data_IF_625184051740
#
_entry.id   IF_625184051740
#
_cell.length_a   1.000
_cell.length_b   1.000
_cell.length_c   1.000
_cell.angle_alpha   90.00
_cell.angle_beta   90.00
_cell.angle_gamma   90.00
#
_symmetry.space_group_name_H-M   'P 1'
#
loop_
_entity.id
_entity.type
_entity.pdbx_description
1 polymer ?
#
# COMPACT_ATOMS: atom_id res chain seq x y z
N UNK A 1 -7.46 -16.30 -20.16
CA UNK A 1 -7.23 -16.87 -18.86
C UNK A 1 -8.39 -15.82 -18.09
N UNK A 2 -10.04 -16.35 -17.51
CA UNK A 2 -10.82 -15.55 -16.88
C UNK A 2 -10.54 -15.68 -15.24
N UNK A 3 -10.64 -14.34 -14.55
CA UNK A 3 -10.40 -13.91 -13.30
C UNK A 3 -11.74 -14.06 -12.38
N UNK A 4 -12.15 -14.65 -11.46
CA UNK A 4 -13.10 -14.69 -11.08
C UNK A 4 -14.04 -13.59 -11.27
N UNK A 5 -15.96 -13.56 -11.22
CA UNK A 5 -16.73 -12.81 -11.47
C UNK A 5 -16.49 -11.70 -11.03
N UNK A 6 -16.07 -11.52 -9.08
CA UNK A 6 -15.87 -10.57 -8.08
C UNK A 6 -14.58 -10.27 -7.95
N UNK A 7 -13.68 -10.66 -8.51
CA UNK A 7 -12.49 -10.14 -8.32
C UNK A 7 -12.35 -8.52 -8.30
N UNK A 8 -11.28 -7.94 -7.21
CA UNK A 8 -11.33 -7.05 -7.27
C UNK A 8 -9.54 -6.42 -6.87
N UNK A 9 -9.36 -5.59 -7.83
CA UNK A 9 -8.30 -5.01 -8.01
C UNK A 9 -7.70 -4.37 -7.58
N UNK A 10 -6.42 -4.17 -6.86
CA UNK A 10 -6.05 -3.56 -5.35
C UNK A 10 -4.60 -3.22 -5.78
N UNK A 11 -3.51 -1.94 -5.23
CA UNK A 11 -2.42 -1.90 -5.05
C UNK A 11 -1.64 -3.05 -5.09
N UNK A 12 -1.60 -3.65 -4.45
CA UNK A 12 -1.25 -5.09 -3.21
C UNK A 12 -1.49 -6.05 -4.29
N UNK A 13 -2.43 -6.71 -5.82
CA UNK A 13 -2.28 -7.55 -6.31
C UNK A 13 -1.92 -7.26 -7.17
N UNK A 14 -2.03 -6.14 -8.20
CA UNK A 14 -1.31 -5.07 -8.89
C UNK A 14 0.68 -5.25 -8.75
N UNK A 15 0.71 -5.21 -7.49
CA UNK A 15 1.97 -5.51 -7.26
C UNK A 15 2.53 -6.55 -7.74
N UNK A 16 1.94 -7.35 -7.11
CA UNK A 16 2.10 -8.88 -7.07
C UNK A 16 2.70 -9.35 -8.13
N UNK A 17 1.36 -8.96 -9.34
CA UNK A 17 1.84 -9.53 -10.66
C UNK A 17 2.80 -8.50 -11.17
N UNK A 18 2.94 -7.56 -11.25
CA UNK A 18 4.67 -6.73 -11.29
C UNK A 18 5.72 -7.26 -10.77
N UNK A 19 5.48 -7.55 -9.47
CA UNK A 19 7.04 -8.53 -9.33
C UNK A 19 7.04 -9.24 -9.80
N UNK A 20 6.29 -10.36 -9.69
CA UNK A 20 6.49 -12.13 -10.65
C UNK A 20 5.01 -12.57 -10.75
N UNK A 21 4.62 -12.57 -12.18
CA UNK A 21 3.16 -13.11 -12.47
C UNK A 21 3.02 -14.16 -12.40
N UNK A 22 4.13 -15.23 -11.88
CA UNK A 22 3.87 -16.22 -11.22
C UNK A 22 3.52 -16.62 -10.16
N UNK A 23 3.86 -15.27 -8.79
CA UNK A 23 2.93 -15.04 -7.98
C UNK A 23 1.73 -14.73 -7.50
N UNK A 24 1.42 -13.96 -8.75
CA UNK A 24 -0.49 -13.61 -8.66
C UNK A 24 -1.11 -14.54 -9.17
N UNK A 25 -0.48 -15.61 -10.12
CA UNK A 25 -1.11 -16.54 -10.52
C UNK A 25 -1.87 -17.36 -9.37
N UNK A 26 -0.38 -17.90 -8.61
CA UNK A 26 -0.22 -18.96 -7.18
C UNK A 26 -1.52 -18.47 -6.11
N UNK A 27 -1.72 -17.01 -6.30
CA UNK A 27 -2.04 -16.49 -5.20
C UNK A 27 -3.33 -16.24 -5.24
N UNK A 28 -4.08 -15.32 -6.36
CA UNK A 28 -4.84 -14.91 -6.65
C UNK A 28 -6.07 -15.66 -7.83
N UNK A 29 -5.00 -16.56 -8.40
CA UNK A 29 -5.74 -17.11 -9.22
C UNK A 29 -6.38 -18.74 -9.28
N UNK A 30 -4.87 -19.24 -8.72
CA UNK A 30 -5.33 -20.82 -8.10
C UNK A 30 -5.32 -20.60 -6.54
N UNK A 31 -5.47 -20.06 -5.89
CA UNK A 31 -5.74 -20.00 -4.44
C UNK A 31 -4.92 -20.69 -3.37
N UNK A 32 -3.42 -20.68 -4.22
CA UNK A 32 -2.57 -21.84 -3.29
C UNK A 32 -2.10 -20.88 -2.03
N UNK A 33 -2.27 -21.76 -0.83
CA UNK A 33 -1.76 -21.30 -0.10
C UNK A 33 -0.60 -22.23 0.07
N UNK A 34 0.69 -21.24 0.36
CA UNK A 34 2.09 -22.58 0.82
C UNK A 34 2.58 -21.61 1.88
N UNK A 35 3.25 -22.78 2.43
CA UNK A 35 3.55 -22.45 4.10
C UNK A 35 4.95 -20.87 3.76
N UNK A 36 5.15 -20.00 4.68
CA UNK A 36 6.34 -19.43 4.24
C UNK A 36 7.03 -19.95 4.92
N UNK A 37 8.70 -20.04 4.38
CA UNK A 37 9.90 -20.53 4.72
C UNK A 37 9.81 -19.66 6.23
N UNK A 38 9.73 -20.65 8.24
CA UNK A 38 10.81 -20.20 9.34
C UNK A 38 12.24 -20.45 8.48
N UNK A 39 12.41 -19.37 8.57
CA UNK A 39 14.29 -18.70 9.00
C UNK A 39 14.03 -17.12 9.83
N UNK A 40 15.41 -17.31 10.48
CA UNK A 40 15.54 -15.83 11.32
C UNK A 40 15.25 -14.98 10.26
N UNK A 41 15.51 -14.69 8.87
CA UNK A 41 15.56 -13.14 8.58
C UNK A 41 13.63 -12.89 8.12
N UNK A 42 13.06 -14.19 7.99
CA UNK A 42 11.35 -14.25 7.65
C UNK A 42 10.76 -13.79 8.59
N UNK A 43 11.53 -14.24 10.04
CA UNK A 43 10.80 -13.73 11.41
C UNK A 43 11.18 -12.51 11.98
N UNK A 44 11.98 -11.85 11.79
CA UNK A 44 12.33 -10.69 11.89
C UNK A 44 11.47 -9.53 11.19
N UNK A 45 10.94 -10.12 9.51
CA UNK A 45 10.53 -9.58 8.65
C UNK A 45 8.89 -9.42 9.44
N UNK A 46 8.57 -10.41 9.73
CA UNK A 46 7.05 -10.61 9.97
C UNK A 46 7.15 -9.90 11.42
N UNK A 47 7.91 -9.63 12.57
CA UNK A 47 8.00 -8.86 13.91
C UNK A 47 7.38 -7.46 13.41
N UNK A 48 8.57 -7.20 12.86
CA UNK A 48 8.52 -5.84 12.16
C UNK A 48 7.31 -5.22 11.56
N UNK A 49 6.42 -5.95 10.73
CA UNK A 49 5.47 -6.10 10.22
C UNK A 49 4.15 -6.14 11.12
N UNK A 50 4.77 -7.04 11.91
CA UNK A 50 3.14 -6.95 12.88
C UNK A 50 3.58 -5.81 13.67
N UNK A 51 4.37 -4.68 14.12
CA UNK A 51 4.65 -3.59 15.12
C UNK A 51 3.92 -2.74 13.74
N UNK A 52 4.32 -2.91 12.65
CA UNK A 52 3.60 -1.89 11.91
C UNK A 52 2.41 -1.80 12.10
N UNK A 53 1.69 -2.82 11.92
CA UNK A 53 0.28 -3.17 12.46
C UNK A 53 -0.31 -2.76 13.56
N UNK A 54 0.34 -3.01 14.46
CA UNK A 54 -0.31 -2.65 15.58
C UNK A 54 0.03 -0.94 15.86
N UNK A 55 0.77 -0.26 14.83
CA UNK A 55 1.30 1.17 14.69
C UNK A 55 -0.24 1.85 13.89
N UNK A 56 -0.47 0.96 13.18
CA UNK A 56 -1.82 1.35 11.97
C UNK A 56 -3.00 1.04 12.82
N UNK A 57 -3.43 0.25 13.71
CA UNK A 57 -4.45 0.10 14.33
C UNK A 57 -4.57 1.15 16.03
N UNK A 58 -3.41 1.39 16.52
CA UNK A 58 -3.33 2.88 17.42
C UNK A 58 -4.13 3.89 16.71
N UNK A 59 -3.52 4.55 15.27
CA UNK A 59 -3.70 5.50 14.63
C UNK A 59 -5.46 5.44 14.59
N UNK A 60 -5.90 4.14 14.32
CA UNK A 60 -7.14 3.80 13.72
C UNK A 60 -8.16 4.21 14.75
N UNK A 61 -7.60 3.57 15.81
CA UNK A 61 -8.01 3.83 17.23
C UNK A 61 -8.30 5.11 17.96
N UNK A 62 -7.50 6.04 17.58
CA UNK A 62 -7.16 7.43 17.73
C UNK A 62 -8.34 8.09 17.27
N UNK A 63 -8.66 7.99 15.53
CA UNK A 63 -9.01 8.60 14.90
C UNK A 63 -11.03 7.59 15.05
N UNK A 64 -11.04 6.89 15.88
CA UNK A 64 -12.53 6.78 16.17
C UNK A 64 -12.36 7.01 17.45
N UNK A 65 -11.70 8.10 18.29
CA UNK A 65 -12.23 8.57 19.35
C UNK A 65 -11.25 7.68 20.47
N UNK A 66 -11.04 6.78 20.52
CA UNK A 66 -10.47 6.39 21.83
C UNK A 66 -9.05 7.38 22.21
N UNK A 67 -9.14 7.66 23.74
CA UNK A 67 -8.03 8.43 24.26
C UNK A 67 -6.43 8.15 24.28
N UNK A 68 -5.81 8.59 24.14
CA UNK A 68 -4.31 8.74 23.43
C UNK A 68 -3.66 8.51 24.79
N UNK A 69 -4.02 8.44 25.83
CA UNK A 69 -3.76 8.38 26.83
C UNK A 69 -4.00 6.49 27.50
N UNK A 70 -5.01 6.11 27.24
CA UNK A 70 -6.02 4.69 27.50
C UNK A 70 -4.91 3.82 25.98
N UNK A 71 -4.65 4.39 24.75
CA UNK A 71 -3.33 3.61 23.73
C UNK A 71 -2.00 3.81 24.07
N UNK A 72 -2.12 4.42 24.92
CA UNK A 72 0.02 4.96 24.80
C UNK A 72 -0.31 3.19 26.23
N UNK A 73 -0.83 3.52 26.75
CA UNK A 73 -0.88 2.14 28.66
C UNK A 73 -0.59 1.07 27.88
N UNK A 74 -1.24 0.47 26.22
CA UNK A 74 -1.35 -0.70 25.59
C UNK A 74 0.12 -0.97 25.42
N UNK A 75 1.13 0.02 24.82
CA UNK A 75 1.95 -0.15 24.19
C UNK A 75 3.37 -0.86 24.95
N UNK A 76 4.23 -2.06 24.68
CA UNK A 76 4.81 -2.83 25.53
C UNK A 76 5.79 -2.10 24.72
N UNK A 77 6.02 -2.26 23.32
CA UNK A 77 7.35 -2.47 22.47
C UNK A 77 7.92 -0.68 22.52
N UNK A 78 9.18 -0.75 23.11
CA UNK A 78 10.08 0.51 22.93
C UNK A 78 9.70 1.41 21.67
N UNK A 79 9.91 0.50 20.38
CA UNK A 79 9.77 1.18 19.23
C UNK A 79 8.27 1.13 18.86
N UNK A 80 7.11 0.64 18.89
CA UNK A 80 6.04 1.12 19.03
C UNK A 80 5.97 2.52 19.95
N UNK A 81 6.55 2.58 21.40
CA UNK A 81 6.21 4.00 21.79
C UNK A 81 6.97 4.93 21.47
N UNK A 82 7.71 4.88 20.52
CA UNK A 82 8.50 6.31 19.70
C UNK A 82 7.75 6.33 18.68
N UNK A 83 7.23 5.56 17.65
CA UNK A 83 6.52 6.00 16.80
C UNK A 83 5.25 6.57 17.05
N UNK A 84 4.61 5.81 18.04
CA UNK A 84 3.37 6.85 18.95
C UNK A 84 3.16 7.69 19.46
N UNK A 85 4.56 8.44 19.78
CA UNK A 85 5.15 9.37 20.52
C UNK A 85 5.15 10.43 19.27
N UNK A 86 6.29 10.02 18.37
CA UNK A 86 5.85 11.27 16.77
C UNK A 86 4.84 11.18 16.52
N UNK A 87 3.92 10.44 16.04
CA UNK A 87 2.57 10.42 15.98
C UNK A 87 1.52 11.40 16.67
N UNK A 88 1.47 11.17 17.74
CA UNK A 88 0.95 12.21 18.42
C UNK A 88 1.16 13.67 18.81
N UNK A 89 2.72 13.78 18.29
CA UNK A 89 3.30 14.74 18.16
C UNK A 89 2.69 16.14 16.57
N UNK A 90 2.15 15.10 16.07
CA UNK A 90 1.78 15.82 14.37
C UNK A 90 0.20 16.62 14.62
N UNK A 91 -0.55 16.42 15.96
CA UNK A 91 -1.22 17.21 16.21
C UNK A 91 -2.37 16.95 14.78
N UNK A 92 -2.59 16.05 14.30
CA UNK A 92 -3.49 16.07 13.14
C UNK A 92 -4.93 16.43 12.86
N UNK A 93 -5.58 16.69 14.08
CA UNK A 93 -6.63 17.21 14.99
C UNK A 93 -6.56 18.78 14.86
N UNK A 94 -5.63 19.60 14.05
CA UNK A 94 -5.81 20.89 13.74
C UNK A 94 -5.81 21.24 12.39
N UNK A 95 -5.89 20.10 11.50
CA UNK A 95 -5.64 19.83 9.87
C UNK A 95 -7.78 19.89 9.70
N UNK A 96 -7.47 20.69 8.74
CA UNK A 96 -9.28 21.34 8.25
C UNK A 96 -9.63 20.36 7.63
N UNK A 97 -10.93 20.37 7.46
CA UNK A 97 -11.85 19.48 6.77
C UNK A 97 -12.03 17.83 7.46
N UNK A 98 -12.59 17.07 7.11
CA UNK A 98 -13.37 15.49 7.47
C UNK A 98 -12.16 14.98 7.25
N UNK A 99 -12.01 14.32 8.42
CA UNK A 99 -10.81 12.91 8.67
C UNK A 99 -11.65 11.40 8.63
N UNK A 100 -11.11 10.98 7.75
CA UNK A 100 -11.60 9.45 7.44
C UNK A 100 -9.97 8.43 7.66
N UNK A 101 -10.33 7.79 8.84
CA UNK A 101 -9.16 6.62 9.32
C UNK A 101 -9.67 5.45 8.56
N UNK A 102 -8.90 4.97 7.66
CA UNK A 102 -8.82 3.38 7.33
C UNK A 102 -9.96 3.55 5.96
N UNK A 103 -10.53 4.32 5.41
CA UNK A 103 -11.59 4.83 4.38
C UNK A 103 -11.12 3.85 3.13
N UNK A 104 -12.08 2.72 3.00
CA UNK A 104 -12.10 1.94 1.60
C UNK A 104 -12.47 3.03 0.33
N UNK A 105 -12.36 2.69 -0.74
CA UNK A 105 -13.37 3.31 -1.95
C UNK A 105 -12.67 2.50 -3.07
N UNK A 106 -13.92 2.63 -3.29
CA UNK A 106 -13.66 1.26 -4.80
C UNK A 106 -14.65 1.67 -5.92
N UNK A 107 -13.73 1.94 -7.42
CA UNK A 107 -14.49 2.21 -8.17
C UNK A 107 -14.49 0.87 -9.41
N UNK A 108 -15.78 1.37 -10.11
CA UNK A 108 -15.36 0.33 -11.58
C UNK A 108 -14.27 0.87 -12.30
N UNK A 109 -13.38 -0.52 -13.13
CA UNK A 109 -12.36 -0.01 -13.52
C UNK A 109 -12.53 -1.64 -14.45
N UNK A 110 -12.15 -1.50 -16.43
CA UNK A 110 -12.14 -2.91 -17.19
C UNK A 110 -12.69 -3.37 -16.72
N UNK A 111 -14.33 -3.46 -16.42
CA UNK A 111 -15.14 -4.79 -16.05
C UNK A 111 -14.84 -5.02 -14.83
N UNK A 112 -13.94 -4.67 -13.78
CA UNK A 112 -13.49 -5.05 -12.75
C UNK A 112 -13.82 -3.83 -11.26
N UNK A 113 -13.55 -4.26 -10.55
CA UNK A 113 -13.04 -2.91 -9.23
C UNK A 113 -12.13 -2.91 -9.06
N UNK A 114 -11.42 -1.60 -8.77
CA UNK A 114 -10.03 -1.18 -8.47
C UNK A 114 -10.72 -0.54 -6.44
N UNK A 115 -9.41 -1.11 -6.06
CA UNK A 115 -10.27 -0.66 -4.09
C UNK A 115 -8.59 0.08 -3.94
N UNK A 116 -8.85 1.26 -3.14
CA UNK A 116 -7.80 1.73 -2.04
C UNK A 116 -8.33 1.71 -1.21
N UNK A 117 -7.84 1.20 0.11
CA UNK A 117 -7.85 1.73 1.54
C UNK A 117 -6.47 2.43 2.21
N UNK A 118 -7.08 3.65 2.39
CA UNK A 118 -6.64 4.64 2.94
C UNK A 118 -6.34 4.85 4.48
N UNK A 119 -5.17 5.13 5.12
CA UNK A 119 -4.87 5.20 6.08
C UNK A 119 -5.24 6.20 7.27
N UNK A 120 -5.31 7.35 6.69
CA UNK A 120 -6.23 8.39 6.51
C UNK A 120 -6.57 9.52 5.08
N UNK A 121 -7.78 9.34 4.86
CA UNK A 121 -7.84 10.49 4.24
C UNK A 121 -8.75 12.00 4.99
N UNK A 122 -8.01 12.89 4.08
CA UNK A 122 -8.40 14.37 4.98
C UNK A 122 -9.74 15.18 3.71
N UNK A 123 -10.46 15.84 3.60
CA UNK A 123 -11.43 16.17 2.81
C UNK A 123 -11.81 17.50 3.50
N UNK A 124 -10.58 18.55 2.89
CA UNK A 124 -11.31 20.27 3.08
C UNK A 124 -12.11 20.64 2.21
N UNK A 125 -13.20 21.14 3.01
CA UNK A 125 -14.11 21.80 1.85
C UNK A 125 -14.84 21.05 0.82
N UNK A 126 -14.72 19.93 0.36
CA UNK A 126 -14.75 19.01 -0.97
C UNK A 126 -13.38 19.15 -2.09
N UNK A 127 -12.69 20.29 -2.03
CA UNK A 127 -11.83 20.80 -2.49
C UNK A 127 -10.62 20.08 -2.58
N UNK A 128 -10.03 20.26 -1.39
CA UNK A 128 -8.56 19.63 -1.47
C UNK A 128 -8.77 18.43 -0.55
N UNK A 129 -8.18 17.10 -1.47
CA UNK A 129 -7.92 15.82 -0.78
C UNK A 129 -6.19 15.61 -0.34
N UNK A 130 -6.80 15.14 0.61
CA UNK A 130 -4.61 15.19 0.97
C UNK A 130 -4.76 13.23 1.91
N UNK A 131 -3.99 12.45 0.72
CA UNK A 131 -4.37 11.31 1.33
C UNK A 131 -3.11 11.31 2.60
N UNK A 132 -2.59 10.11 3.36
CA UNK A 132 -1.83 9.95 4.35
C UNK A 132 -1.29 8.63 4.72
N UNK A 133 -0.51 8.03 4.40
CA UNK A 133 0.03 6.74 4.32
C UNK A 133 1.42 6.58 5.20
N UNK A 134 0.93 5.56 6.07
CA UNK A 134 2.12 6.17 7.58
C UNK A 134 3.24 4.76 7.07
N UNK A 135 4.38 5.16 7.31
CA UNK A 135 5.13 3.80 7.06
C UNK A 135 6.27 3.79 7.90
N UNK A 136 6.00 2.42 8.61
CA UNK A 136 6.68 2.10 9.98
C UNK A 136 8.73 1.71 9.57
N UNK A 137 8.95 2.31 8.11
CA UNK A 137 10.28 1.33 7.82
C UNK A 137 11.15 2.38 8.33
N UNK A 138 12.69 2.00 8.81
CA UNK A 138 13.42 2.58 9.26
C UNK A 138 14.32 3.78 8.27
N UNK A 139 13.84 3.39 6.65
CA UNK A 139 15.19 3.79 5.81
C UNK A 139 13.38 4.52 4.96
N UNK A 140 14.05 5.86 4.83
CA UNK A 140 13.85 6.93 3.94
C UNK A 140 14.09 6.72 2.21
N UNK A 141 13.05 6.08 1.83
CA UNK A 141 13.32 5.71 0.13
C UNK A 141 13.44 7.57 -0.25
N UNK A 142 14.08 7.49 -1.89
CA UNK A 142 13.91 8.26 -2.68
C UNK A 142 12.35 8.30 -3.36
N UNK A 143 12.30 10.08 -3.37
CA UNK A 143 10.75 9.90 -3.83
C UNK A 143 10.36 9.81 -5.15
N UNK A 144 11.21 9.20 -6.35
CA UNK A 144 11.27 9.06 -7.25
C UNK A 144 11.22 7.68 -7.45
N UNK A 145 11.46 6.70 -6.31
CA UNK A 145 11.26 5.36 -5.63
C UNK A 145 9.90 5.03 -5.42
N UNK A 146 9.08 5.95 -4.56
CA UNK A 146 8.00 6.05 -4.04
C UNK A 146 7.02 6.08 -5.30
N UNK A 147 7.12 7.27 -6.17
CA UNK A 147 6.30 7.53 -7.20
C UNK A 147 6.19 6.48 -8.36
N UNK A 148 6.84 5.62 -8.33
CA UNK A 148 7.01 4.20 -9.49
C UNK A 148 6.06 3.22 -8.73
N UNK A 149 5.72 3.16 -7.51
CA UNK A 149 5.12 2.19 -6.57
C UNK A 149 3.39 2.07 -7.15
N UNK A 150 3.09 0.90 -7.30
CA UNK A 150 1.42 1.21 -7.49
C UNK A 150 0.64 1.65 -6.70
N UNK A 151 0.87 1.67 -5.56
CA UNK A 151 0.23 2.07 -4.13
C UNK A 151 0.23 4.01 -4.38
N UNK A 152 1.32 4.48 -4.80
CA UNK A 152 1.56 6.07 -5.15
C UNK A 152 0.53 6.10 -6.49
N UNK A 153 0.13 4.76 -7.72
CA UNK A 153 -0.85 5.43 -8.84
C UNK A 153 -1.79 4.88 -8.16
N UNK A 154 -2.43 4.02 -7.84
CA UNK A 154 -3.37 3.83 -7.63
C UNK A 154 -4.70 4.04 -6.61
N UNK A 155 -3.69 4.39 -5.13
CA UNK A 155 -4.32 5.34 -4.39
C UNK A 155 -5.17 6.56 -4.71
N UNK A 156 -4.26 7.29 -5.56
CA UNK A 156 -4.55 8.62 -5.72
C UNK A 156 -5.69 8.68 -7.12
N UNK A 157 -5.13 7.75 -7.95
CA UNK A 157 -5.94 7.48 -8.91
C UNK A 157 -7.69 6.66 -8.76
N UNK A 158 -7.65 6.02 -7.37
CA UNK A 158 -8.73 5.63 -7.43
C UNK A 158 -9.69 6.81 -6.73
N UNK A 159 -9.14 7.62 -5.82
CA UNK A 159 -9.56 8.92 -5.08
C UNK A 159 -10.59 9.48 -6.61
N UNK A 160 -9.63 9.88 -7.32
CA UNK A 160 -10.02 10.85 -8.19
C UNK A 160 -10.89 10.46 -9.57
N UNK A 161 -10.80 9.11 -9.61
CA UNK A 161 -12.08 8.68 -10.34
C UNK A 161 -12.89 8.87 -9.42
N UNK A 162 -13.60 8.56 -8.20
CA UNK A 162 -14.39 8.28 -7.58
C UNK A 162 -15.08 9.45 -7.14
N UNK A 163 -13.90 11.17 -7.13
CA UNK A 163 -14.84 12.08 -7.26
C UNK A 163 -15.27 13.27 -8.30
N UNK A 164 -14.90 12.17 -9.94
CA UNK A 164 -15.28 12.86 -11.19
C UNK A 164 -16.54 12.63 -11.41
N UNK A 165 -17.14 11.79 -11.08
CA UNK A 165 -18.28 11.08 -11.08
C UNK A 165 -19.41 11.48 -10.40
N UNK A 166 -19.48 12.94 -9.29
CA UNK A 166 -20.43 13.83 -9.00
C UNK A 166 -20.27 14.81 -9.89
N UNK A 167 -21.46 15.11 -10.65
CA UNK A 167 -21.82 16.06 -11.26
C UNK A 167 -21.24 17.39 -11.41
N UNK A 168 -20.31 17.91 -11.93
CA UNK A 168 -19.02 18.91 -12.03
C UNK A 168 -19.64 19.85 -13.13
N UNK A 169 -20.19 20.56 -12.26
CA UNK A 169 -21.03 22.20 -13.19
C UNK A 169 -19.89 23.24 -12.44
N UNK A 170 -18.80 22.82 -11.89
CA UNK A 170 -17.43 23.60 -11.25
C UNK A 170 -16.36 23.52 -11.53
N UNK A 171 -16.24 24.18 -12.58
CA UNK A 171 -14.47 24.04 -13.12
C UNK A 171 -13.39 24.38 -11.77
N UNK A 172 -13.81 24.22 -10.70
CA UNK A 172 -12.64 24.27 -9.95
C UNK A 172 -12.00 23.22 -9.68
N UNK A 173 -10.78 23.14 -10.41
CA UNK A 173 -9.55 21.71 -9.69
C UNK A 173 -9.81 20.99 -8.55
N UNK A 174 -10.38 20.23 -8.14
CA UNK A 174 -9.97 19.52 -7.00
C UNK A 174 -8.79 18.95 -6.81
N UNK A 175 -7.78 19.35 -6.22
CA UNK A 175 -6.82 19.09 -5.91
C UNK A 175 -6.70 18.11 -4.89
N UNK A 176 -5.64 17.17 -5.30
CA UNK A 176 -5.32 15.52 -4.39
C UNK A 176 -3.60 15.91 -3.98
N UNK A 177 -3.49 15.96 -2.99
CA UNK A 177 -2.06 15.68 -2.45
C UNK A 177 -1.87 14.38 -1.79
N UNK A 178 -0.74 13.22 -1.80
CA UNK A 178 -0.60 11.95 -1.12
C UNK A 178 0.98 12.67 -0.50
N UNK A 179 0.94 11.48 1.07
CA UNK A 179 2.17 12.05 1.92
C UNK A 179 2.39 11.09 2.76
N UNK A 180 3.69 9.91 2.17
CA UNK A 180 3.92 9.78 3.04
C UNK A 180 4.75 10.10 3.98
N UNK A 181 4.57 9.61 5.44
CA UNK A 181 5.06 9.97 6.43
C UNK A 181 5.30 8.81 7.88
N UNK A 182 6.81 9.08 7.70
CA UNK A 182 7.59 7.86 8.39
C UNK A 182 7.93 8.41 10.09
N UNK A 183 7.33 8.13 10.87
CA UNK A 183 7.42 7.48 12.47
C UNK A 183 9.63 7.69 12.61
N UNK A 184 9.84 7.17 12.49
CA UNK A 184 11.69 7.48 12.23
C UNK A 184 12.16 8.65 11.23
N UNK A 185 11.51 8.89 10.64
CA UNK A 185 11.29 10.73 10.22
C UNK A 185 10.62 11.88 10.27
N UNK A 186 10.38 12.11 11.11
CA UNK A 186 8.84 13.21 10.93
C UNK A 186 8.89 14.01 10.90
N UNK A 187 10.18 14.66 10.58
CA UNK A 187 10.07 15.85 9.74
C UNK A 187 10.13 15.78 8.79
N UNK A 188 10.07 14.51 8.38
CA UNK A 188 11.07 14.75 6.80
C UNK A 188 10.02 13.84 5.15
N UNK A 189 8.44 14.15 5.59
CA UNK A 189 7.64 13.72 4.70
C UNK A 189 7.72 13.86 3.43
N UNK A 190 7.23 13.03 2.39
CA UNK A 190 7.43 12.64 1.26
C UNK A 190 6.26 13.12 0.77
N UNK A 191 5.77 13.85 0.10
CA UNK A 191 4.44 14.79 -0.58
C UNK A 191 4.72 14.74 -1.77
N UNK A 192 3.54 14.65 -2.69
CA UNK A 192 3.69 14.61 -3.77
C UNK A 192 1.62 15.03 -3.98
N UNK A 193 1.75 16.00 -5.63
CA UNK A 193 0.26 16.55 -6.38
C UNK A 193 0.25 15.79 -7.18
N UNK A 194 -1.09 15.27 -7.55
CA UNK A 194 -1.42 14.23 -8.18
C UNK A 194 -2.07 15.17 -9.18
N UNK A 195 -1.94 15.14 -10.88
CA UNK A 195 -2.09 16.45 -11.76
C UNK A 195 -3.08 15.57 -12.91
N UNK A 196 -3.67 16.11 -13.64
CA UNK A 196 -4.60 15.42 -14.39
C UNK A 196 -4.00 14.47 -15.74
N UNK A 197 -2.42 15.00 -15.72
CA UNK A 197 -1.35 14.67 -16.63
C UNK A 197 -1.40 13.24 -16.34
N UNK A 198 -0.78 13.01 -14.84
CA UNK A 198 -0.76 12.41 -14.13
C UNK A 198 -1.75 10.97 -14.03
N UNK A 199 -3.12 11.13 -13.70
CA UNK A 199 -4.35 10.57 -14.08
C UNK A 199 -4.46 9.69 -14.83
N UNK A 200 -3.95 10.70 -16.10
CA UNK A 200 -4.65 9.82 -18.03
C UNK A 200 -3.28 8.46 -17.96
N UNK A 201 -2.04 9.12 -17.33
CA UNK A 201 -1.24 8.05 -17.17
C UNK A 201 -1.19 6.82 -16.59
N UNK A 202 -1.53 6.82 -15.22
CA UNK A 202 -1.62 6.01 -14.41
C UNK A 202 -3.27 5.08 -15.27
N UNK A 203 -3.99 5.82 -15.95
CA UNK A 203 -5.39 5.15 -16.34
C UNK A 203 -4.81 4.32 -17.68
N UNK A 204 -3.90 4.70 -18.73
CA UNK A 204 -3.42 3.94 -19.31
C UNK A 204 -2.58 2.50 -18.32
N UNK A 205 -1.65 3.11 -17.72
CA UNK A 205 -0.59 1.90 -16.83
C UNK A 205 -1.50 1.13 -16.51
N UNK A 206 -2.80 1.17 -15.56
CA UNK A 206 -3.33 0.48 -14.95
C UNK A 206 -4.47 -0.39 -15.91
N UNK A 207 -4.89 0.12 -17.02
CA UNK A 207 -5.24 -0.90 -17.83
C UNK A 207 -4.87 -0.96 -18.97
N UNK A 208 -3.90 -1.11 -19.08
CA UNK A 208 -2.82 -2.15 -19.77
C UNK A 208 -2.32 -3.29 -18.78
N UNK A 209 -2.12 -3.21 -17.59
CA UNK A 209 -1.90 -4.18 -16.37
C UNK A 209 -3.72 -4.84 -16.39
N UNK A 210 -4.51 -4.59 -16.63
CA UNK A 210 -5.53 -5.10 -15.94
C UNK A 210 -5.77 -6.20 -17.29
N UNK A 211 -5.60 -5.46 -18.78
CA UNK A 211 -5.92 -6.11 -20.21
C UNK A 211 -5.24 -7.15 -20.39
N UNK A 212 -3.16 -7.04 -20.00
CA UNK A 212 -2.74 -8.19 -19.54
C UNK A 212 -3.09 -9.49 -19.20
N UNK A 213 -3.42 -8.56 -17.58
CA UNK A 213 -3.81 -10.30 -16.79
C UNK A 213 -5.17 -10.71 -17.30
N UNK A 214 -6.02 -10.17 -18.03
CA UNK A 214 -7.44 -10.88 -18.47
C UNK A 214 -7.44 -11.80 -20.03
N UNK A 215 -6.36 -10.75 -20.97
CA UNK A 215 -5.85 -11.10 -21.95
C UNK A 215 -4.97 -12.74 -22.38
N UNK A 216 -4.64 -12.68 -21.26
CA UNK A 216 -3.10 -14.14 -21.47
C UNK A 216 -3.59 -15.34 -20.84
N UNK A 217 -3.03 -16.37 -21.13
CA UNK A 217 -3.18 -18.06 -20.87
C UNK A 217 -2.42 -17.87 -19.34
N UNK A 218 -3.31 -18.98 -18.70
CA UNK A 218 -1.72 -19.09 -17.64
C UNK A 218 -0.38 -19.52 -17.84
N UNK A 219 -0.10 -19.72 -19.14
CA UNK A 219 1.76 -19.92 -19.66
C UNK A 219 2.18 -18.52 -19.62
N UNK A 220 1.67 -17.81 -19.98
CA UNK A 220 1.91 -16.18 -19.61
C UNK A 220 2.29 -15.72 -18.22
N UNK A 221 2.18 -16.48 -17.43
CA UNK A 221 2.08 -16.15 -15.88
C UNK A 221 3.68 -16.84 -15.41
N UNK A 222 4.86 -16.33 -16.16
CA UNK A 222 5.81 -16.87 -15.60
C UNK A 222 6.63 -16.33 -14.25
N UNK A 223 7.68 -16.72 -14.29
CA UNK A 223 8.66 -17.07 -12.78
C UNK A 223 9.46 -15.72 -13.14
N UNK A 224 9.51 -14.56 -12.49
CA UNK A 224 10.19 -13.58 -12.33
C UNK A 224 11.64 -13.77 -12.84
N UNK A 225 12.68 -13.22 -13.46
CA UNK A 225 13.13 -13.38 -13.17
C UNK A 225 14.45 -12.29 -12.34
N UNK A 226 14.15 -11.80 -11.61
CA UNK A 226 14.79 -11.10 -10.67
C UNK A 226 14.64 -11.53 -9.45
N UNK A 227 15.53 -12.34 -8.94
CA UNK A 227 15.81 -12.94 -7.84
C UNK A 227 15.69 -12.33 -6.33
N UNK A 228 15.78 -11.00 -6.49
CA UNK A 228 15.58 -10.12 -5.77
C UNK A 228 14.38 -10.12 -4.88
N UNK A 229 13.11 -9.83 -6.12
CA UNK A 229 11.84 -10.25 -5.82
C UNK A 229 11.37 -11.02 -4.98
N UNK A 230 12.14 -12.30 -4.82
CA UNK A 230 11.79 -13.77 -4.38
C UNK A 230 12.78 -13.62 -3.13
N UNK A 231 13.19 -12.60 -2.58
CA UNK A 231 13.74 -12.72 -1.30
C UNK A 231 12.50 -13.33 0.17
N UNK A 232 11.86 -12.72 0.25
CA UNK A 232 10.95 -12.63 0.96
C UNK A 232 9.32 -13.51 0.67
N UNK A 233 9.56 -14.27 -0.72
CA UNK A 233 8.17 -14.77 -0.98
C UNK A 233 7.82 -15.35 -0.18
N UNK A 234 6.77 -15.95 -0.17
CA UNK A 234 5.99 -17.53 0.53
C UNK A 234 6.31 -18.19 -0.35
N UNK A 235 6.36 -18.31 -1.57
CA UNK A 235 6.20 -19.15 -2.91
C UNK A 235 7.47 -19.37 -3.05
N UNK A 236 8.31 -19.09 -2.43
CA UNK A 236 10.12 -19.03 -2.98
C UNK A 236 10.30 -20.75 -2.65
N UNK A 237 10.09 -21.73 -1.98
CA UNK A 237 10.64 -22.87 -2.26
C UNK A 237 9.68 -23.86 -3.05
N UNK A 238 8.14 -23.19 -3.04
CA UNK A 238 7.35 -23.97 -4.11
C UNK A 238 7.87 -23.69 -5.39
N UNK A 239 8.82 -22.38 -5.98
CA UNK A 239 9.49 -22.39 -7.40
C UNK A 239 10.84 -22.50 -7.09
N UNK A 240 11.06 -23.88 -5.97
CA UNK A 240 12.34 -24.13 -6.33
C UNK A 240 13.46 -23.24 -6.03
N UNK A 241 13.52 -22.13 -5.29
CA UNK A 241 14.24 -20.95 -5.26
C UNK A 241 15.28 -21.56 -3.53
N UNK A 242 15.00 -22.47 -2.99
CA UNK A 242 15.31 -22.46 -1.94
C UNK A 242 14.72 -21.88 -0.85
N UNK A 243 14.81 -22.71 0.52
CA UNK A 243 14.23 -22.69 1.53
C UNK A 243 14.78 -20.98 2.37
N UNK A 244 16.08 -20.59 2.01
CA UNK A 244 16.77 -19.68 2.92
C UNK A 244 16.39 -18.16 2.28
N UNK A 245 15.64 -17.38 3.19
CA UNK A 245 15.67 -15.87 2.84
C UNK A 245 16.77 -14.86 2.56
N UNK A 246 16.97 -14.19 1.95
CA UNK A 246 18.17 -13.98 1.56
C UNK A 246 18.47 -12.81 2.75
N UNK A 247 19.58 -12.46 3.01
CA UNK A 247 20.39 -11.84 4.26
C UNK A 247 20.01 -10.24 3.33
N UNK A 248 19.65 -9.71 4.23
CA UNK A 248 19.37 -7.96 3.85
C UNK A 248 20.74 -7.32 4.14
N UNK A 249 21.49 -7.10 3.05
CA UNK A 249 22.70 -6.51 3.04
C UNK A 249 22.52 -4.81 3.57
N UNK A 250 23.13 -4.62 4.85
CA UNK A 250 22.85 -3.01 5.48
C UNK A 250 23.14 -1.97 4.20
N UNK A 251 22.32 -1.42 3.36
CA UNK A 251 22.54 -0.45 2.38
C UNK A 251 21.77 -1.02 1.12
N UNK A 252 21.15 -1.90 1.49
CA UNK A 252 20.17 -2.48 -0.31
C UNK A 252 18.89 -1.61 0.17
N UNK A 253 18.35 -0.75 -1.43
CA UNK A 253 17.36 0.14 -0.97
C UNK A 253 16.25 -0.96 -1.35
N UNK A 254 16.59 -2.24 -0.79
CA UNK A 254 15.74 -3.26 -1.12
C UNK A 254 14.16 -2.88 -0.43
N UNK A 255 13.28 -2.45 -0.42
CA UNK A 255 12.39 -2.19 0.14
C UNK A 255 11.50 -3.85 0.27
N UNK A 256 11.33 -3.69 1.54
CA UNK A 256 10.26 -4.80 2.16
C UNK A 256 8.93 -3.99 2.10
N UNK A 257 8.18 -4.45 1.32
CA UNK A 257 7.09 -3.75 0.77
C UNK A 257 6.05 -4.22 2.21
N UNK A 258 5.84 -3.62 2.88
CA UNK A 258 4.84 -3.50 4.38
C UNK A 258 3.54 -3.81 3.74
N UNK A 259 3.31 -3.58 2.20
CA UNK A 259 2.15 -3.84 1.77
C UNK A 259 1.52 -5.54 1.65
N UNK A 260 2.77 -6.35 1.62
CA UNK A 260 2.85 -7.84 0.74
C UNK A 260 1.94 -8.16 1.74
N UNK A 261 1.32 -8.01 3.30
CA UNK A 261 1.01 -9.08 4.30
C UNK A 261 -0.44 -8.04 4.57
N UNK A 262 -1.46 -7.49 4.36
CA UNK A 262 -2.59 -6.99 4.24
C UNK A 262 -3.38 -7.75 3.96
N UNK A 263 -3.30 -9.11 5.24
CA UNK A 263 -4.50 -10.09 5.23
C UNK A 263 -5.89 -9.48 5.84
N UNK A 264 -7.05 -9.60 5.22
CA UNK A 264 -8.38 -9.04 4.98
C UNK A 264 -8.78 -8.80 6.52
#
# INVERSE_FOLDING_TARGET
MKLPDNFSFSQQNLQDYSDCRYRFLLKYIRGIEWPAVESEPVLLQEARMELGQQFHRLVQQNFSGVDQSLLSAQIESPELAAWWQEYTALDLSTLPGEKYAEKAISVPFNGYRLTAKYDLLVIDCGRKFTIYDWKTSEFLPKATNLLGRLQSIVYPFVLRKSITGQAETDETMKEIEMIYWYPAHPTRPINFHYSNDRYQQDEELLSGLVDEINNNDEDWFERTNEQSRCRYCSYRSHCGRGINAGVIEPGSEEFADESAFNLD
#
